data_IF_273659111791
#
_entry.id   IF_273659111791
#
_cell.length_a   1.000
_cell.length_b   1.000
_cell.length_c   1.000
_cell.angle_alpha   90.00
_cell.angle_beta   90.00
_cell.angle_gamma   90.00
#
_symmetry.space_group_name_H-M   'P 1'
#
loop_
_entity.id
_entity.type
_entity.pdbx_description
1 polymer ?
#
# COMPACT_ATOMS: atom_id res chain seq x y z
N UNK A 1 -28.94 -12.44 25.08
CA UNK A 1 -28.53 -11.50 25.05
C UNK A 1 -27.53 -10.80 23.87
N UNK A 2 -27.39 -10.71 22.64
CA UNK A 2 -26.67 -10.62 21.53
C UNK A 2 -25.74 -9.54 21.74
N UNK A 3 -24.39 -9.70 22.15
CA UNK A 3 -23.53 -8.58 22.11
C UNK A 3 -23.46 -7.99 21.27
N UNK A 4 -23.37 -6.57 20.46
CA UNK A 4 -23.46 -5.94 19.57
C UNK A 4 -22.19 -5.08 19.88
N UNK A 5 -20.83 -6.27 19.09
CA UNK A 5 -19.49 -5.56 19.29
C UNK A 5 -19.23 -4.35 18.54
N UNK A 6 -19.65 -3.07 18.90
CA UNK A 6 -19.31 -1.79 18.59
C UNK A 6 -18.10 -1.74 18.22
N UNK A 7 -17.65 -1.79 17.04
CA UNK A 7 -15.97 -1.42 16.47
C UNK A 7 -15.37 -0.14 17.37
N UNK A 8 -14.82 0.07 18.08
CA UNK A 8 -14.60 1.13 18.58
C UNK A 8 -12.89 1.57 18.39
N UNK A 9 -12.64 2.20 17.08
CA UNK A 9 -11.59 2.50 16.59
C UNK A 9 -10.42 2.89 17.34
N UNK A 10 -10.37 2.92 18.84
CA UNK A 10 -9.79 3.54 20.23
C UNK A 10 -9.03 2.57 20.48
N UNK A 11 -9.10 1.38 20.54
CA UNK A 11 -8.68 0.27 21.19
C UNK A 11 -8.16 -0.74 20.65
N UNK A 12 -6.60 -0.96 21.08
CA UNK A 12 -6.05 -1.87 20.60
C UNK A 12 -6.67 -3.59 19.87
N UNK A 13 -7.67 -3.91 20.36
CA UNK A 13 -8.39 -5.12 20.35
C UNK A 13 -9.27 -4.76 19.19
N UNK A 14 -9.60 -3.55 18.88
CA UNK A 14 -10.39 -3.22 17.39
C UNK A 14 -9.62 -3.47 15.83
N UNK A 15 -7.93 -3.02 16.80
CA UNK A 15 -6.90 -2.80 15.69
C UNK A 15 -6.32 -4.36 14.92
N UNK A 16 -6.58 -4.94 16.17
CA UNK A 16 -5.69 -6.73 16.46
C UNK A 16 -7.20 -7.66 15.20
N UNK A 17 -8.38 -6.96 14.81
CA UNK A 17 -8.86 -7.88 14.02
C UNK A 17 -9.16 -6.98 12.91
N UNK A 18 -8.26 -6.58 12.06
CA UNK A 18 -8.33 -5.64 10.90
C UNK A 18 -7.88 -6.52 10.06
N UNK A 19 -9.38 -6.79 9.59
CA UNK A 19 -9.35 -7.74 8.17
C UNK A 19 -8.18 -6.99 6.98
N UNK A 20 -7.42 -7.89 6.36
CA UNK A 20 -6.55 -7.63 5.21
C UNK A 20 -7.42 -6.35 4.46
N UNK A 21 -8.50 -6.55 4.02
CA UNK A 21 -9.15 -5.58 3.30
C UNK A 21 -9.09 -3.80 3.48
N UNK A 22 -9.02 -4.11 5.06
CA UNK A 22 -8.69 -2.58 5.31
C UNK A 22 -7.30 -1.82 5.68
N UNK A 23 -6.38 -3.53 5.94
CA UNK A 23 -4.81 -2.72 6.19
C UNK A 23 -4.59 -2.36 4.47
N UNK A 24 -4.94 -3.18 2.89
CA UNK A 24 -4.64 -2.65 2.09
C UNK A 24 -5.38 -1.33 1.66
N UNK A 25 -6.96 -0.97 2.24
CA UNK A 25 -7.10 0.20 2.05
C UNK A 25 -6.51 1.69 2.43
N UNK A 26 -5.76 1.21 4.11
CA UNK A 26 -4.75 2.34 5.15
C UNK A 26 -4.00 1.86 4.54
N UNK A 27 -3.19 1.33 3.86
CA UNK A 27 -2.03 1.40 3.19
C UNK A 27 -1.50 2.08 2.21
N UNK A 28 -2.60 2.20 1.11
CA UNK A 28 -2.84 2.65 0.16
C UNK A 28 -3.10 4.10 0.12
N UNK A 29 -4.30 4.75 1.35
CA UNK A 29 -4.57 5.67 1.53
C UNK A 29 -2.87 6.77 2.48
N UNK A 30 -2.69 5.81 3.12
CA UNK A 30 -1.74 6.78 3.70
C UNK A 30 -0.10 6.86 2.75
N UNK A 31 0.49 6.07 1.77
CA UNK A 31 1.00 5.69 0.46
C UNK A 31 0.33 7.03 -0.10
N UNK A 32 -0.58 7.39 -1.16
CA UNK A 32 -0.94 8.22 -2.01
C UNK A 32 -1.14 9.93 -0.83
N UNK A 33 -1.31 10.07 0.37
CA UNK A 33 -0.78 11.00 0.90
C UNK A 33 1.03 11.06 1.25
N UNK A 34 1.33 10.58 1.56
CA UNK A 34 3.01 10.53 2.16
C UNK A 34 3.32 10.74 -0.06
N UNK A 35 2.68 10.08 -1.07
CA UNK A 35 3.39 10.62 -2.20
C UNK A 35 2.97 12.07 -2.39
N UNK A 36 2.35 13.12 -2.02
CA UNK A 36 1.91 14.55 -2.11
C UNK A 36 3.31 14.76 -1.58
N UNK A 37 3.57 14.89 -0.23
CA UNK A 37 4.60 14.63 0.30
C UNK A 37 6.08 14.96 -0.54
N UNK A 38 6.26 13.37 -0.96
CA UNK A 38 7.40 13.05 -1.53
C UNK A 38 7.69 13.75 -2.68
N UNK A 39 6.78 13.52 -3.96
CA UNK A 39 6.53 14.48 -5.02
C UNK A 39 7.55 15.57 -4.90
N UNK A 40 6.79 16.61 -3.76
CA UNK A 40 6.92 17.94 -3.70
C UNK A 40 8.41 18.06 -3.21
N UNK A 41 8.89 17.18 -2.36
CA UNK A 41 10.24 17.01 -2.40
C UNK A 41 11.20 16.75 -3.21
N UNK A 42 10.87 15.63 -4.10
CA UNK A 42 11.43 15.32 -4.87
C UNK A 42 12.09 16.16 -6.19
N UNK A 43 10.67 17.10 -6.48
CA UNK A 43 11.10 17.91 -7.49
C UNK A 43 11.97 19.23 -7.04
N UNK A 44 12.16 19.86 -5.79
CA UNK A 44 12.93 20.46 -5.17
C UNK A 44 14.59 20.17 -5.23
N UNK A 45 14.73 18.58 -4.65
CA UNK A 45 15.54 18.10 -4.09
C UNK A 45 15.72 16.87 -5.31
N UNK A 46 15.68 16.53 -6.86
CA UNK A 46 15.74 15.16 -7.12
C UNK A 46 16.85 14.14 -7.12
N UNK A 47 18.03 14.63 -6.73
CA UNK A 47 19.39 14.15 -6.85
C UNK A 47 19.63 12.84 -5.37
N UNK A 48 18.12 13.27 -4.21
CA UNK A 48 18.92 12.91 -3.29
C UNK A 48 18.73 11.14 -3.48
N UNK A 49 18.96 10.39 -3.14
CA UNK A 49 18.97 8.87 -2.98
C UNK A 49 17.73 8.37 -2.23
N UNK A 50 17.18 9.06 -0.89
CA UNK A 50 16.76 8.60 -0.35
C UNK A 50 15.36 9.41 -0.52
N UNK A 51 15.37 10.12 -0.96
CA UNK A 51 13.42 10.87 -1.93
C UNK A 51 13.46 9.94 -3.09
N UNK A 52 14.36 9.35 -3.85
CA UNK A 52 14.21 8.61 -5.21
C UNK A 52 13.64 7.46 -4.64
N UNK A 53 14.27 6.88 -3.68
CA UNK A 53 13.67 5.47 -3.28
C UNK A 53 12.20 5.59 -2.33
N UNK A 54 12.06 6.59 -1.62
CA UNK A 54 10.72 6.36 -1.16
C UNK A 54 9.56 6.92 -2.35
N UNK A 55 9.73 7.93 -3.23
CA UNK A 55 9.04 8.12 -4.09
C UNK A 55 9.23 6.81 -5.13
N UNK A 56 9.94 6.08 -5.43
CA UNK A 56 9.59 4.45 -5.95
C UNK A 56 8.59 3.52 -5.17
N UNK A 57 9.09 3.41 -3.87
CA UNK A 57 8.36 2.55 -2.89
C UNK A 57 7.27 2.95 -2.84
N UNK A 58 6.76 4.35 -2.45
CA UNK A 58 5.36 4.58 -2.43
C UNK A 58 4.89 4.60 -3.64
N UNK A 59 5.02 4.91 -4.84
CA UNK A 59 4.55 4.89 -5.89
C UNK A 59 4.01 3.40 -6.24
N UNK A 60 5.05 2.46 -5.98
CA UNK A 60 4.77 0.97 -6.55
C UNK A 60 3.91 0.54 -5.82
N UNK A 61 3.69 1.00 -4.50
CA UNK A 61 2.55 0.47 -3.14
C UNK A 61 1.09 0.91 -3.46
N UNK A 62 0.98 2.54 -3.98
CA UNK A 62 0.33 2.44 -4.16
C UNK A 62 -0.77 2.48 -5.79
N UNK A 63 0.29 2.27 -6.62
CA UNK A 63 -0.31 1.48 -7.46
C UNK A 63 -0.67 0.14 -7.66
N UNK A 64 0.24 -0.50 -7.04
CA UNK A 64 -0.60 -2.21 -6.77
C UNK A 64 -1.94 -2.61 -5.89
N UNK A 65 -1.45 -1.83 -4.93
CA UNK A 65 -2.79 -1.84 -4.12
C UNK A 65 -4.34 -1.07 -4.93
N UNK A 66 -4.08 -0.42 -6.02
CA UNK A 66 -5.00 0.57 -6.40
C UNK A 66 -5.54 -1.04 -7.86
N UNK A 67 -4.21 -1.66 -8.75
CA UNK A 67 -4.90 -2.18 -9.59
C UNK A 67 -5.63 -3.10 -8.46
N UNK A 68 -5.57 -3.88 -7.54
CA UNK A 68 -5.67 -5.06 -6.78
C UNK A 68 -7.31 -4.55 -6.63
N UNK A 69 -7.42 -2.90 -6.24
CA UNK A 69 -8.88 -2.80 -6.19
C UNK A 69 -9.68 -3.13 -7.29
N UNK A 70 -9.07 -2.61 -8.14
CA UNK A 70 -9.64 -2.52 -9.52
C UNK A 70 -10.07 -3.94 -10.39
N UNK A 71 -9.11 -4.34 -10.05
CA UNK A 71 -9.44 -6.03 -10.17
C UNK A 71 -10.62 -6.88 -9.79
N UNK A 72 -10.82 -6.34 -8.39
CA UNK A 72 -12.37 -6.78 -7.22
C UNK A 72 -12.84 -5.97 -8.25
N UNK A 73 -12.95 -4.84 -8.22
CA UNK A 73 -14.05 -3.94 -8.52
C UNK A 73 -14.88 -4.34 -9.88
N UNK A 74 -13.79 -5.04 -11.03
CA UNK A 74 -14.46 -5.60 -12.22
C UNK A 74 -14.61 -6.78 -11.82
N UNK A 75 -14.85 -7.39 -10.49
CA UNK A 75 -16.11 -8.74 -10.62
C UNK A 75 -15.03 -10.03 -10.25
N UNK A 76 -13.94 -10.04 -10.03
CA UNK A 76 -12.70 -11.00 -9.51
C UNK A 76 -13.27 -11.53 -8.48
N UNK A 77 -13.68 -12.19 -8.49
CA UNK A 77 -13.68 -13.31 -7.02
C UNK A 77 -13.67 -13.10 -5.75
N UNK A 78 -14.21 -12.47 -4.55
CA UNK A 78 -13.53 -11.98 -3.17
C UNK A 78 -12.51 -12.73 -2.51
N UNK A 79 -12.86 -13.93 -3.07
CA UNK A 79 -11.78 -15.07 -2.30
C UNK A 79 -10.43 -14.78 -2.64
N UNK A 80 -9.73 -14.26 -3.89
CA UNK A 80 -8.62 -13.81 -4.01
C UNK A 80 -8.61 -12.73 -3.27
N UNK A 81 -9.07 -11.86 -2.69
CA UNK A 81 -8.87 -10.39 -2.02
C UNK A 81 -7.35 -10.56 -0.66
N UNK A 82 -7.37 -11.59 -0.44
CA UNK A 82 -5.89 -11.80 0.38
C UNK A 82 -5.02 -12.45 0.02
N UNK A 83 -4.99 -12.99 -1.32
CA UNK A 83 -3.84 -13.82 -2.22
C UNK A 83 -3.46 -12.01 -3.17
N UNK A 84 -4.19 -11.41 -3.56
CA UNK A 84 -4.02 -10.12 -4.44
C UNK A 84 -3.57 -9.16 -3.32
N UNK A 85 -3.53 -9.39 -2.07
CA UNK A 85 -3.11 -7.94 -0.96
C UNK A 85 -1.62 -8.61 -1.20
N UNK A 86 -1.47 -9.85 -0.84
CA UNK A 86 0.15 -10.49 -0.39
C UNK A 86 1.26 -10.19 -1.80
N UNK A 87 0.13 -10.55 -3.10
CA UNK A 87 1.14 -10.10 -4.56
C UNK A 87 1.05 -8.93 -4.80
N UNK A 88 0.39 -8.20 -4.43
CA UNK A 88 0.36 -6.61 -4.62
C UNK A 88 1.89 -6.27 -3.90
N UNK A 89 2.22 -7.08 -2.66
CA UNK A 89 3.12 -6.54 -1.88
C UNK A 89 4.51 -7.17 -1.96
N UNK A 90 4.28 -7.78 -2.36
CA UNK A 90 5.62 -8.97 -2.89
C UNK A 90 5.94 -7.93 -4.32
N UNK A 91 5.15 -8.23 -5.28
CA UNK A 91 5.70 -7.66 -6.66
C UNK A 91 6.22 -6.03 -6.00
N UNK A 92 5.70 -5.39 -5.21
CA UNK A 92 5.97 -4.18 -5.17
C UNK A 92 7.13 -4.28 -4.41
N UNK A 93 7.59 -5.05 -3.26
CA UNK A 93 9.54 -5.02 -3.11
C UNK A 93 10.05 -5.33 -3.94
N UNK A 94 9.76 -6.38 -5.14
CA UNK A 94 10.16 -7.11 -6.63
C UNK A 94 10.67 -6.50 -7.17
N UNK A 95 9.97 -5.64 -7.63
CA UNK A 95 10.16 -4.22 -8.47
C UNK A 95 10.88 -3.34 -7.76
N UNK A 96 10.81 -2.80 -6.56
CA UNK A 96 11.92 -2.02 -5.91
C UNK A 96 12.85 -2.22 -5.97
N UNK A 97 13.39 -3.53 -6.02
CA UNK A 97 14.70 -4.23 -5.35
C UNK A 97 15.12 -4.75 -6.94
N UNK A 98 14.70 -4.58 -8.02
CA UNK A 98 15.36 -4.91 -8.95
C UNK A 98 15.16 -3.11 -9.97
N UNK A 99 14.60 -2.40 -9.75
CA UNK A 99 14.57 -1.29 -10.54
C UNK A 99 15.91 -0.52 -9.89
N UNK A 100 15.58 -1.03 -8.09
CA UNK A 100 16.51 0.03 -7.41
C UNK A 100 18.27 -0.50 -7.79
N UNK A 101 18.25 -1.77 -7.74
CA UNK A 101 19.72 -2.68 -7.96
C UNK A 101 20.02 -1.87 -9.55
N UNK A 102 19.53 -2.29 -10.80
CA UNK A 102 19.21 -1.68 -11.93
C UNK A 102 19.80 -0.29 -12.08
N UNK A 103 19.17 0.58 -11.10
CA UNK A 103 19.83 1.97 -11.50
C UNK A 103 21.01 2.55 -10.96
N UNK A 104 21.78 1.44 -10.11
CA UNK A 104 23.07 1.59 -9.20
C UNK A 104 24.04 0.93 -9.59
N UNK A 105 23.84 -0.26 -10.78
CA UNK A 105 25.11 -1.15 -11.54
C UNK A 105 25.25 -0.29 -12.44
#
# INVERSE_FOLDING_TARGET
MEKILRREWTTAEGWRDTKAGMWAWLIQRAAAILLLVVIAWHLVNPFRRGIQAALLALALVHALLGVRSLLLDFGLPIRWHRALFVAALALAVLLFVVVWSWRWY
#
